data_IF_755706742823
#
_entry.id   IF_755706742823
#
_cell.length_a   1.000
_cell.length_b   1.000
_cell.length_c   1.000
_cell.angle_alpha   90.00
_cell.angle_beta   90.00
_cell.angle_gamma   90.00
#
_symmetry.space_group_name_H-M   'P 1'
#
loop_
_entity.id
_entity.type
_entity.pdbx_description
1 polymer ?
#
# COMPACT_ATOMS: atom_id res chain seq x y z
N UNK A 1 -30.12 9.58 3.29
CA UNK A 1 -31.16 10.08 4.11
C UNK A 1 -31.97 8.62 4.18
N UNK A 2 -32.55 8.46 5.30
CA UNK A 2 -33.70 7.32 5.30
C UNK A 2 -34.42 7.96 4.81
N UNK A 3 -35.58 7.66 4.17
CA UNK A 3 -37.01 7.45 3.72
C UNK A 3 -37.87 7.97 4.48
N UNK A 4 -38.56 9.02 5.01
CA UNK A 4 -39.81 9.01 6.04
C UNK A 4 -40.62 7.64 6.15
N UNK A 5 -40.97 6.79 5.05
CA UNK A 5 -41.39 5.85 5.45
C UNK A 5 -40.69 4.90 6.19
N UNK A 6 -39.69 5.01 6.12
CA UNK A 6 -39.24 3.77 7.39
C UNK A 6 -39.31 3.79 8.22
N UNK A 7 -39.47 5.30 8.83
CA UNK A 7 -39.64 6.28 10.43
C UNK A 7 -41.26 5.21 10.71
N UNK A 8 -42.00 5.06 9.79
CA UNK A 8 -43.41 4.59 10.26
C UNK A 8 -43.32 3.43 10.88
N UNK A 9 -42.40 2.89 9.32
CA UNK A 9 -42.80 1.34 9.88
C UNK A 9 -41.93 0.50 11.21
N UNK A 10 -40.37 1.47 11.46
CA UNK A 10 -39.96 1.21 12.53
C UNK A 10 -41.21 1.66 14.11
N UNK A 11 -41.55 2.42 14.14
CA UNK A 11 -42.43 2.84 14.62
C UNK A 11 -43.97 1.98 15.16
N UNK A 12 -44.22 1.53 13.68
CA UNK A 12 -45.35 0.67 14.11
C UNK A 12 -44.86 -0.68 14.51
N UNK A 13 -43.55 -1.50 14.06
CA UNK A 13 -43.24 -2.70 14.43
C UNK A 13 -43.06 -2.35 16.42
N UNK A 14 -42.20 -1.12 16.72
CA UNK A 14 -42.30 -1.18 17.88
C UNK A 14 -43.74 -0.99 18.49
N UNK A 15 -44.34 -0.23 17.99
CA UNK A 15 -45.71 -0.34 18.74
C UNK A 15 -46.98 -1.83 18.82
N UNK A 16 -46.80 -2.37 17.77
CA UNK A 16 -47.00 -3.88 17.24
C UNK A 16 -46.50 -4.46 18.85
N UNK A 17 -44.91 -4.38 18.55
CA UNK A 17 -44.41 -5.67 19.44
C UNK A 17 -44.65 -5.56 20.72
N UNK A 18 -44.90 -4.08 21.31
CA UNK A 18 -45.30 -3.84 23.22
C UNK A 18 -47.12 -4.17 23.00
N UNK A 19 -47.45 -4.15 22.22
CA UNK A 19 -49.13 -4.56 22.22
C UNK A 19 -49.46 -5.72 22.75
N UNK A 20 -48.13 -6.88 21.51
CA UNK A 20 -48.51 -8.37 21.85
C UNK A 20 -47.65 -8.63 22.98
N UNK A 21 -46.59 -7.98 23.68
CA UNK A 21 -46.07 -8.07 24.55
C UNK A 21 -47.22 -8.11 26.08
N UNK A 22 -47.73 -6.82 26.30
CA UNK A 22 -48.98 -6.65 26.97
C UNK A 22 -50.01 -7.45 27.46
N UNK A 23 -50.47 -7.96 25.78
CA UNK A 23 -51.50 -8.28 25.82
C UNK A 23 -51.20 -9.78 26.05
N UNK A 24 -49.85 -10.52 26.51
CA UNK A 24 -49.61 -11.89 26.76
C UNK A 24 -49.54 -12.02 28.17
N UNK A 25 -49.22 -11.35 28.43
CA UNK A 25 -48.85 -10.99 30.17
C UNK A 25 -50.27 -10.21 30.88
N UNK A 26 -51.10 -9.82 30.34
CA UNK A 26 -52.32 -9.12 30.81
C UNK A 26 -53.18 -10.12 31.28
N UNK A 27 -53.17 -11.31 29.73
CA UNK A 27 -54.76 -11.67 29.35
C UNK A 27 -54.26 -13.17 29.90
N UNK A 28 -54.44 -14.01 31.15
CA UNK A 28 -54.11 -14.98 31.52
C UNK A 28 -55.03 -16.42 30.66
N UNK A 29 -55.96 -16.14 30.30
CA UNK A 29 -56.63 -16.69 29.05
C UNK A 29 -57.30 -15.84 28.18
N UNK A 30 -56.88 -16.30 26.73
CA UNK A 30 -57.03 -15.52 25.30
C UNK A 30 -58.85 -16.50 24.91
N UNK A 31 -59.63 -15.43 24.75
CA UNK A 31 -60.45 -15.78 23.64
C UNK A 31 -60.30 -16.02 22.16
N UNK A 32 -61.32 -17.11 21.54
CA UNK A 32 -60.93 -17.00 20.25
C UNK A 32 -60.97 -16.02 19.33
N UNK A 33 -61.24 -15.26 19.42
CA UNK A 33 -61.73 -13.55 18.76
C UNK A 33 -59.89 -12.94 19.37
N UNK A 34 -59.46 -12.59 20.61
CA UNK A 34 -58.06 -12.24 20.77
C UNK A 34 -57.36 -13.14 20.25
N UNK A 35 -57.16 -14.61 20.24
CA UNK A 35 -56.03 -14.98 19.17
C UNK A 35 -56.54 -14.67 17.87
N UNK A 36 -57.04 -14.93 17.11
CA UNK A 36 -56.98 -14.09 15.87
C UNK A 36 -56.54 -13.16 15.25
N UNK A 37 -57.04 -12.09 16.54
CA UNK A 37 -56.21 -10.88 16.36
C UNK A 37 -54.79 -10.91 16.39
N UNK A 38 -54.29 -11.72 17.53
CA UNK A 38 -52.39 -11.34 17.95
C UNK A 38 -51.67 -12.31 16.22
N UNK A 39 -52.41 -13.74 15.83
CA UNK A 39 -52.35 -14.00 14.65
C UNK A 39 -52.01 -13.02 13.95
N UNK A 40 -53.11 -12.48 13.44
CA UNK A 40 -53.08 -11.14 11.96
C UNK A 40 -52.09 -10.35 12.54
N UNK A 41 -51.64 -9.97 13.91
CA UNK A 41 -50.45 -8.87 14.80
C UNK A 41 -49.74 -9.31 14.31
N UNK A 42 -49.20 -10.29 14.24
CA UNK A 42 -47.76 -11.07 14.06
C UNK A 42 -47.46 -10.79 12.81
N UNK A 43 -48.42 -11.83 11.98
CA UNK A 43 -47.72 -11.47 10.49
C UNK A 43 -47.86 -10.49 10.23
N UNK A 44 -48.93 -9.08 10.37
CA UNK A 44 -48.30 -7.59 9.94
C UNK A 44 -47.34 -7.30 10.01
N UNK A 45 -46.52 -7.95 11.34
CA UNK A 45 -45.11 -7.61 12.30
C UNK A 45 -43.97 -7.92 11.43
N UNK A 46 -44.24 -9.34 10.92
CA UNK A 46 -43.34 -9.84 10.11
C UNK A 46 -43.18 -9.46 9.19
N UNK A 47 -44.23 -8.96 8.51
CA UNK A 47 -44.19 -8.49 7.05
C UNK A 47 -43.87 -7.14 6.95
N UNK A 48 -43.55 -6.12 7.96
CA UNK A 48 -43.10 -4.89 8.39
C UNK A 48 -41.55 -4.90 8.84
N UNK A 49 -40.98 -6.28 9.47
CA UNK A 49 -39.69 -6.28 9.47
C UNK A 49 -39.20 -6.98 8.10
N UNK A 50 -40.00 -7.60 7.14
CA UNK A 50 -39.16 -7.96 6.07
C UNK A 50 -39.01 -6.68 4.70
N UNK A 51 -40.42 -5.96 4.82
CA UNK A 51 -40.10 -4.45 4.26
C UNK A 51 -38.65 -4.07 4.47
N UNK A 52 -38.87 -3.66 5.75
CA UNK A 52 -37.60 -2.89 6.46
C UNK A 52 -36.47 -3.59 6.26
N UNK A 53 -36.05 -4.78 6.28
CA UNK A 53 -34.99 -5.58 6.19
C UNK A 53 -34.45 -5.40 4.43
N UNK A 54 -35.26 -5.47 3.91
CA UNK A 54 -35.16 -5.12 1.75
C UNK A 54 -34.78 -3.89 1.96
N UNK A 55 -35.05 -2.50 2.80
CA UNK A 55 -34.85 -1.00 2.70
C UNK A 55 -33.27 -1.34 2.49
N UNK A 56 -33.24 -1.52 4.28
CA UNK A 56 -32.01 -0.94 4.91
C UNK A 56 -30.72 -2.30 4.18
N UNK A 57 -30.72 -3.46 3.40
CA UNK A 57 -30.08 -4.23 2.81
C UNK A 57 -29.58 -3.27 1.39
N UNK A 58 -30.54 -2.94 0.70
CA UNK A 58 -30.63 -1.90 -0.46
C UNK A 58 -29.75 -0.39 -0.01
N UNK A 59 -30.43 -0.03 1.07
CA UNK A 59 -29.45 1.11 1.54
C UNK A 59 -27.85 1.09 2.14
N UNK A 60 -27.34 -0.30 2.52
CA UNK A 60 -26.46 -0.83 2.87
C UNK A 60 -25.50 -1.42 1.93
N UNK A 61 -25.90 -1.62 0.94
CA UNK A 61 -25.57 -2.00 -0.46
C UNK A 61 -24.87 -1.26 -1.34
N UNK A 62 -26.07 0.00 -1.77
CA UNK A 62 -25.61 1.27 -2.00
C UNK A 62 -24.44 2.01 -1.11
N UNK A 63 -24.49 2.50 0.33
CA UNK A 63 -23.67 3.01 0.74
C UNK A 63 -21.88 2.20 0.82
N UNK A 64 -22.16 0.83 0.16
CA UNK A 64 -21.03 0.13 0.33
C UNK A 64 -20.11 0.05 -0.91
N UNK A 65 -20.86 0.03 -2.28
CA UNK A 65 -20.26 0.53 -2.69
C UNK A 65 -20.04 1.64 -3.14
N UNK A 66 -20.69 2.52 -3.05
CA UNK A 66 -20.34 4.10 -3.00
C UNK A 66 -18.35 4.64 -2.68
N UNK A 67 -18.46 3.67 -0.87
CA UNK A 67 -17.33 3.83 -0.07
C UNK A 67 -16.20 2.54 -0.92
N UNK A 68 -17.10 1.84 -1.38
CA UNK A 68 -15.55 0.95 -3.00
C UNK A 68 -15.09 1.93 -4.19
N UNK A 69 -16.43 2.63 -4.44
CA UNK A 69 -15.91 3.09 -5.88
C UNK A 69 -15.06 4.92 -5.08
N UNK A 70 -15.56 5.04 -4.21
CA UNK A 70 -14.05 6.48 -3.31
C UNK A 70 -12.97 5.54 -3.16
N UNK A 71 -12.79 4.57 -3.00
CA UNK A 71 -11.75 4.34 -2.73
C UNK A 71 -11.21 3.62 -4.00
N UNK A 72 -11.41 2.88 -4.80
CA UNK A 72 -11.14 3.05 -6.21
C UNK A 72 -10.63 4.42 -7.11
N UNK A 73 -11.23 4.98 -6.17
CA UNK A 73 -10.92 6.53 -7.77
C UNK A 73 -9.94 7.22 -6.48
N UNK A 74 -9.52 7.00 -5.11
CA UNK A 74 -8.23 7.64 -4.97
C UNK A 74 -7.02 6.30 -4.87
N UNK A 75 -6.98 5.52 -5.30
CA UNK A 75 -6.14 4.43 -5.89
C UNK A 75 -5.99 4.29 -7.07
N UNK A 76 -6.71 5.51 -8.40
CA UNK A 76 -6.70 5.45 -9.37
C UNK A 76 -5.67 6.84 -9.30
N UNK A 77 -6.41 8.04 -8.73
CA UNK A 77 -5.25 9.22 -8.38
C UNK A 77 -4.07 8.94 -8.31
N UNK A 78 -4.01 7.54 -6.95
CA UNK A 78 -2.28 7.90 -6.65
C UNK A 78 -1.61 6.66 -7.88
N UNK A 79 -2.20 6.19 -8.48
CA UNK A 79 -1.38 5.54 -9.74
C UNK A 79 -0.88 6.56 -10.67
N UNK A 80 -1.81 7.47 -10.94
CA UNK A 80 -1.54 8.51 -11.96
C UNK A 80 -0.88 9.77 -11.40
N UNK A 81 -0.34 10.03 -10.56
CA UNK A 81 0.80 10.79 -9.84
C UNK A 81 2.11 10.25 -9.63
N UNK A 82 1.64 8.66 -9.32
CA UNK A 82 2.93 7.69 -10.01
C UNK A 82 3.51 7.72 -11.37
N UNK A 83 2.91 7.85 -11.85
CA UNK A 83 2.98 7.55 -13.75
C UNK A 83 3.32 9.09 -13.81
N UNK A 84 2.93 10.17 -13.43
CA UNK A 84 2.96 11.44 -13.60
C UNK A 84 4.47 11.80 -13.53
N UNK A 85 4.87 11.20 -12.17
CA UNK A 85 6.34 11.49 -11.41
C UNK A 85 7.33 10.22 -12.43
N UNK A 86 6.96 9.14 -12.82
CA UNK A 86 7.93 8.00 -14.12
C UNK A 86 7.92 9.39 -15.20
N UNK A 87 6.94 9.40 -15.50
CA UNK A 87 7.00 10.25 -16.82
C UNK A 87 7.87 11.79 -16.74
N UNK A 88 8.36 12.38 -15.74
CA UNK A 88 8.83 13.18 -15.46
C UNK A 88 10.22 12.99 -15.39
N UNK A 89 10.50 12.03 -14.36
CA UNK A 89 11.99 11.22 -14.34
C UNK A 89 12.46 10.68 -15.84
N UNK A 90 11.69 10.18 -16.62
CA UNK A 90 12.55 10.06 -17.82
C UNK A 90 12.51 11.04 -18.81
N UNK A 91 11.78 12.41 -18.66
CA UNK A 91 12.15 13.40 -19.10
C UNK A 91 13.36 14.28 -18.99
N UNK A 92 13.45 13.94 -17.35
CA UNK A 92 15.02 14.27 -17.06
C UNK A 92 16.14 13.55 -17.26
N UNK A 93 16.27 12.76 -17.72
CA UNK A 93 17.08 11.63 -17.98
C UNK A 93 17.48 11.85 -19.13
N UNK A 94 16.02 11.81 -20.88
CA UNK A 94 16.07 12.57 -21.97
C UNK A 94 17.13 13.48 -22.10
N UNK A 95 16.72 14.65 -21.79
CA UNK A 95 17.09 16.12 -21.29
C UNK A 95 18.73 15.98 -21.21
N UNK A 96 19.29 15.01 -19.84
CA UNK A 96 20.81 14.86 -19.45
C UNK A 96 21.49 14.23 -20.80
N UNK A 97 21.34 13.17 -21.28
CA UNK A 97 21.36 12.46 -22.29
C UNK A 97 21.58 13.15 -23.68
N UNK A 98 20.60 14.41 -24.02
CA UNK A 98 20.74 15.11 -24.90
C UNK A 98 21.85 15.98 -24.73
N UNK A 99 21.90 16.80 -23.65
CA UNK A 99 23.33 17.42 -22.71
C UNK A 99 24.18 16.89 -23.30
N UNK A 100 24.84 15.56 -22.69
CA UNK A 100 25.91 15.13 -23.14
C UNK A 100 25.98 14.50 -24.44
N UNK A 101 25.30 13.95 -25.17
CA UNK A 101 25.06 14.35 -26.83
C UNK A 101 25.59 15.94 -27.14
N UNK A 102 25.23 16.51 -27.14
CA UNK A 102 25.69 17.83 -27.39
C UNK A 102 26.98 18.36 -26.77
N UNK A 103 27.21 18.13 -25.80
CA UNK A 103 28.80 18.53 -25.14
C UNK A 103 29.55 17.62 -25.76
N UNK A 104 29.76 16.11 -26.09
CA UNK A 104 30.48 15.01 -27.11
C UNK A 104 30.31 15.39 -28.26
N UNK A 105 29.29 16.36 -28.55
CA UNK A 105 29.16 16.87 -30.49
C UNK A 105 30.53 17.61 -30.57
N UNK A 106 30.39 18.64 -29.41
CA UNK A 106 31.31 19.83 -29.25
C UNK A 106 32.46 19.45 -29.53
N UNK A 107 32.74 19.12 -28.40
CA UNK A 107 34.45 18.19 -28.26
C UNK A 107 35.21 17.83 -29.08
N UNK A 108 33.87 16.75 -30.41
CA UNK A 108 34.98 16.48 -31.41
C UNK A 108 35.07 17.13 -32.65
N UNK A 109 34.06 18.12 -32.82
CA UNK A 109 33.75 19.34 -33.59
C UNK A 109 35.41 20.23 -33.36
N UNK A 110 35.91 20.42 -32.46
CA UNK A 110 36.80 20.98 -31.80
C UNK A 110 38.45 20.78 -31.95
N UNK A 111 38.22 19.55 -31.91
CA UNK A 111 39.25 18.47 -32.33
C UNK A 111 39.95 18.23 -30.80
N UNK A 112 39.00 18.65 -29.58
CA UNK A 112 39.58 17.82 -28.54
C UNK A 112 40.01 16.42 -27.72
N UNK A 113 40.29 15.73 -28.47
CA UNK A 113 40.23 14.46 -28.63
C UNK A 113 40.66 13.59 -27.34
N UNK A 114 41.97 14.24 -26.50
CA UNK A 114 41.82 14.27 -25.10
C UNK A 114 40.58 14.11 -24.06
N UNK A 115 40.16 15.44 -24.26
CA UNK A 115 39.04 15.97 -23.11
C UNK A 115 37.93 14.87 -23.27
N UNK A 116 37.50 14.72 -25.23
CA UNK A 116 36.60 13.77 -25.29
C UNK A 116 36.40 12.56 -24.86
N UNK A 117 37.82 11.99 -24.64
CA UNK A 117 38.11 10.71 -24.09
C UNK A 117 37.57 10.59 -22.59
N UNK A 118 38.18 11.89 -22.02
CA UNK A 118 37.51 11.90 -20.33
C UNK A 118 36.68 12.49 -20.05
N UNK A 119 35.90 12.86 -21.02
CA UNK A 119 34.40 13.71 -20.68
C UNK A 119 33.49 11.97 -20.93
N UNK A 120 33.91 11.08 -22.14
CA UNK A 120 33.23 9.86 -22.10
C UNK A 120 33.53 8.83 -20.70
N UNK A 121 34.40 8.50 -20.33
CA UNK A 121 35.29 7.89 -19.37
C UNK A 121 34.44 9.00 -17.70
N UNK A 122 33.99 10.09 -17.71
CA UNK A 122 33.33 10.82 -16.78
C UNK A 122 31.91 10.22 -16.86
N UNK A 123 31.01 10.04 -18.22
CA UNK A 123 29.65 9.65 -17.94
C UNK A 123 29.76 8.28 -17.83
N UNK A 124 31.07 7.61 -18.01
CA UNK A 124 30.59 6.08 -17.74
C UNK A 124 31.42 5.40 -16.53
N UNK A 125 31.84 6.78 -15.86
CA UNK A 125 32.10 6.48 -14.57
C UNK A 125 30.91 7.02 -13.36
N UNK A 126 30.16 8.14 -13.98
CA UNK A 126 28.71 8.17 -13.63
C UNK A 126 27.79 6.93 -13.72
N UNK A 127 27.64 6.67 -14.60
CA UNK A 127 26.56 5.31 -14.47
C UNK A 127 27.26 4.02 -14.08
N UNK A 128 28.28 3.74 -13.72
CA UNK A 128 29.14 2.55 -12.88
C UNK A 128 29.52 3.04 -11.06
N UNK A 129 29.23 4.42 -10.86
CA UNK A 129 29.49 4.83 -9.60
C UNK A 129 28.04 4.44 -8.74
N UNK A 130 27.49 3.39 -9.10
CA UNK A 130 27.03 2.48 -8.47
C UNK A 130 27.76 1.51 -7.93
N UNK A 131 28.74 1.50 -6.86
CA UNK A 131 29.52 1.09 -6.39
C UNK A 131 28.19 -0.41 -5.83
N UNK A 132 28.99 -1.30 -6.44
CA UNK A 132 28.37 -2.39 -5.37
C UNK A 132 28.52 -3.27 -4.22
N UNK A 133 28.03 -2.96 -3.35
CA UNK A 133 28.18 -2.86 -1.92
C UNK A 133 27.41 -4.79 -1.65
N UNK A 134 26.70 -5.44 -2.18
CA UNK A 134 26.22 -6.60 -2.14
C UNK A 134 26.03 -7.01 -3.62
N UNK A 135 26.90 -8.91 -3.51
CA UNK A 135 26.89 -9.51 -5.13
C UNK A 135 26.54 -10.83 -3.99
N UNK A 136 25.91 -11.21 -3.63
CA UNK A 136 25.47 -12.72 -3.33
C UNK A 136 24.77 -13.37 -4.66
N UNK A 137 24.20 -14.59 -4.58
CA UNK A 137 24.08 -14.99 -5.44
C UNK A 137 22.10 -14.65 -5.77
N UNK A 138 21.73 -14.01 -4.73
CA UNK A 138 20.48 -13.43 -4.93
C UNK A 138 20.12 -12.28 -4.82
N UNK A 139 19.82 -11.96 -6.31
CA UNK A 139 19.29 -10.76 -7.16
C UNK A 139 18.40 -9.79 -6.87
N UNK A 140 17.22 -10.05 -5.81
CA UNK A 140 16.56 -9.88 -5.22
C UNK A 140 17.07 -8.94 -3.93
N UNK A 141 17.92 -9.55 -3.47
CA UNK A 141 18.23 -9.24 -2.01
C UNK A 141 19.67 -8.41 -2.26
N UNK A 142 20.19 -8.41 -3.66
CA UNK A 142 21.49 -7.58 -3.97
C UNK A 142 20.95 -6.26 -4.79
N UNK A 143 19.66 -6.77 -5.04
CA UNK A 143 18.99 -4.98 -6.11
C UNK A 143 19.08 -4.28 -4.89
N UNK A 144 17.88 -5.00 -3.73
CA UNK A 144 17.52 -3.60 -2.56
C UNK A 144 18.52 -3.13 -1.90
N UNK A 145 20.08 -3.83 -1.45
CA UNK A 145 20.97 -3.33 -0.97
C UNK A 145 21.56 -2.59 -1.43
N UNK A 146 21.89 -2.77 -3.23
CA UNK A 146 22.82 -2.11 -3.95
C UNK A 146 22.10 -0.30 -3.67
N UNK A 147 20.56 -0.49 -3.63
CA UNK A 147 20.27 0.70 -4.04
C UNK A 147 20.17 1.52 -2.89
N UNK A 148 20.26 0.95 -1.54
CA UNK A 148 20.29 1.48 -0.18
C UNK A 148 21.37 1.91 0.24
N UNK A 149 22.27 1.12 0.36
CA UNK A 149 23.56 1.29 0.43
C UNK A 149 24.38 2.87 -0.12
N UNK A 150 23.64 2.51 -1.78
CA UNK A 150 24.23 4.04 -2.33
C UNK A 150 24.21 5.01 -2.00
N UNK A 151 22.15 5.32 -0.82
CA UNK A 151 21.80 6.20 -0.66
C UNK A 151 22.86 6.81 0.97
N UNK A 152 23.52 6.00 1.38
CA UNK A 152 24.78 6.34 2.34
C UNK A 152 25.71 7.01 2.23
N UNK A 153 26.10 6.65 1.00
CA UNK A 153 27.13 7.55 0.36
C UNK A 153 27.92 8.67 0.25
N UNK A 154 26.69 9.35 0.46
CA UNK A 154 27.10 11.12 0.81
C UNK A 154 26.91 11.40 2.59
N UNK A 155 26.64 9.99 3.44
CA UNK A 155 26.05 10.57 4.46
C UNK A 155 27.64 10.48 6.17
N UNK A 156 28.37 10.75 5.05
CA UNK A 156 29.87 10.61 6.46
C UNK A 156 29.82 9.43 7.10
N UNK A 157 29.73 8.35 6.69
CA UNK A 157 29.39 6.94 7.53
C UNK A 157 30.41 5.69 7.01
N UNK A 158 31.29 5.37 8.14
CA UNK A 158 31.75 4.36 8.05
C UNK A 158 30.73 2.48 8.07
N UNK A 159 30.96 2.35 6.80
CA UNK A 159 29.93 1.38 6.26
C UNK A 159 31.01 -0.11 5.97
N UNK A 160 30.09 -1.07 6.51
CA UNK A 160 30.63 -3.02 6.85
C UNK A 160 29.59 -3.36 6.61
N UNK A 161 29.78 -3.95 5.16
CA UNK A 161 28.61 -5.18 4.33
C UNK A 161 29.09 -6.32 4.02
N UNK A 162 28.53 -7.20 4.78
CA UNK A 162 28.88 -8.83 4.76
C UNK A 162 28.15 -9.39 4.53
N UNK A 163 27.96 -10.28 3.16
CA UNK A 163 26.15 -10.75 2.45
C UNK A 163 26.39 -11.91 1.65
N UNK A 164 26.60 -12.81 2.85
CA UNK A 164 26.65 -14.26 2.12
C UNK A 164 25.14 -14.92 2.07
N UNK A 165 23.84 -14.87 1.32
CA UNK A 165 23.34 -15.79 0.66
C UNK A 165 22.61 -16.44 -0.44
N UNK A 166 22.05 -17.40 -0.03
CA UNK A 166 22.03 -18.58 -1.10
C UNK A 166 20.91 -17.78 -2.46
N UNK A 167 21.11 -18.51 -3.78
CA UNK A 167 19.94 -18.13 -4.80
C UNK A 167 18.30 -18.32 -4.56
N UNK A 168 18.35 -18.92 -3.52
CA UNK A 168 16.96 -19.33 -2.69
C UNK A 168 16.71 -19.55 -1.42
N UNK A 169 15.57 -18.60 -1.49
CA UNK A 169 15.21 -18.39 -0.02
C UNK A 169 13.71 -18.88 0.31
N UNK A 170 13.38 -19.57 0.99
CA UNK A 170 11.73 -19.89 1.82
C UNK A 170 11.17 -19.02 1.83
N UNK A 171 11.43 -17.40 1.93
CA UNK A 171 10.59 -16.37 2.12
C UNK A 171 10.36 -15.46 -0.09
N UNK A 172 9.51 -14.99 -0.18
CA UNK A 172 8.98 -14.98 -0.62
C UNK A 172 9.58 -13.31 -1.78
N UNK A 173 9.59 -13.28 -2.88
CA UNK A 173 10.42 -12.05 -3.19
C UNK A 173 9.98 -10.67 -3.13
N UNK A 174 8.14 -10.70 -2.50
CA UNK A 174 7.76 -9.42 -2.01
C UNK A 174 7.63 -9.01 -0.69
N UNK A 175 7.43 -10.52 0.42
CA UNK A 175 7.96 -10.11 1.21
C UNK A 175 8.97 -9.70 1.87
N UNK A 176 10.53 -10.33 1.63
CA UNK A 176 11.66 -9.82 1.20
C UNK A 176 12.12 -8.50 0.80
N UNK A 177 11.07 -7.87 -0.22
CA UNK A 177 11.33 -6.56 -0.75
C UNK A 177 10.33 -5.45 0.86
N UNK A 178 9.73 -5.94 0.96
CA UNK A 178 8.93 -5.40 2.16
C UNK A 178 9.67 -5.70 3.59
N UNK A 179 10.12 -6.63 3.87
CA UNK A 179 10.93 -6.61 5.18
C UNK A 179 12.73 -5.79 5.37
N UNK A 180 13.13 -6.40 4.27
CA UNK A 180 14.30 -5.88 4.17
C UNK A 180 14.58 -4.48 3.86
N UNK A 181 13.71 -4.01 2.60
CA UNK A 181 13.28 -2.11 2.51
C UNK A 181 13.15 -1.65 3.94
N UNK A 182 11.97 -1.80 4.64
CA UNK A 182 12.23 -1.53 5.96
C UNK A 182 12.81 -1.23 6.98
N UNK A 183 13.55 -2.36 7.58
CA UNK A 183 14.98 -2.19 7.91
C UNK A 183 15.70 -1.72 7.50
N UNK A 184 16.26 -1.51 6.53
CA UNK A 184 17.24 -0.51 5.76
C UNK A 184 16.34 0.85 5.88
N UNK A 185 15.03 1.28 5.46
CA UNK A 185 15.08 2.83 5.81
C UNK A 185 14.93 3.14 7.52
N UNK A 186 14.42 1.97 8.29
CA UNK A 186 14.85 2.51 9.86
C UNK A 186 16.08 2.82 9.79
N UNK A 187 16.98 1.96 9.73
CA UNK A 187 18.40 2.06 10.01
C UNK A 187 19.31 3.37 9.15
N UNK A 188 18.76 4.09 7.86
CA UNK A 188 18.97 5.21 7.28
C UNK A 188 18.91 6.32 7.64
N UNK A 189 16.65 6.05 8.54
CA UNK A 189 16.36 6.95 9.51
C UNK A 189 17.31 7.61 10.39
N UNK A 190 17.93 6.34 11.34
CA UNK A 190 18.22 6.36 12.45
C UNK A 190 19.94 6.98 12.59
N UNK A 191 19.96 6.67 11.25
CA UNK A 191 21.64 7.28 10.59
C UNK A 191 21.65 8.59 10.26
N UNK A 192 20.68 9.11 10.26
CA UNK A 192 20.85 10.86 9.55
C UNK A 192 20.00 11.12 10.68
N UNK A 193 19.15 10.84 11.84
CA UNK A 193 19.02 11.58 13.01
C UNK A 193 19.90 11.30 14.28
N UNK A 194 21.06 10.83 13.80
CA UNK A 194 22.43 10.51 14.96
C UNK A 194 23.56 11.90 14.92
N UNK A 195 24.07 12.47 15.95
CA UNK A 195 24.85 13.41 15.86
C UNK A 195 26.45 12.32 16.30
N UNK A 196 27.41 12.97 15.77
CA UNK A 196 28.55 12.38 16.26
C UNK A 196 29.37 11.60 15.18
N UNK A 197 30.04 10.62 14.86
CA UNK A 197 30.74 9.39 14.23
C UNK A 197 29.58 8.72 13.97
N UNK A 198 28.96 8.18 12.88
CA UNK A 198 28.08 7.57 12.28
C UNK A 198 28.95 6.11 11.74
N UNK A 199 28.16 4.92 11.93
CA UNK A 199 29.17 3.28 11.67
C UNK A 199 27.77 2.52 11.35
N UNK A 200 27.77 1.65 10.28
CA UNK A 200 26.74 0.97 10.00
C UNK A 200 27.83 -0.35 9.88
N UNK A 201 26.67 -1.84 10.09
CA UNK A 201 26.86 -2.99 10.12
C UNK A 201 26.00 -3.88 9.64
N UNK A 202 26.17 -4.18 8.08
CA UNK A 202 25.20 -4.75 7.95
C UNK A 202 25.64 -6.49 7.89
N UNK A 203 25.63 -7.65 8.10
CA UNK A 203 26.06 -8.90 8.58
C UNK A 203 24.68 -9.96 8.12
N UNK A 204 24.96 -11.04 7.22
CA UNK A 204 24.02 -11.77 7.30
C UNK A 204 24.70 -13.26 7.39
N UNK A 205 23.25 -13.86 8.29
CA UNK A 205 23.83 -15.06 8.76
C UNK A 205 23.18 -15.77 7.98
N UNK A 206 23.81 -17.01 7.12
CA UNK A 206 22.88 -17.85 6.79
C UNK A 206 24.01 -19.17 7.18
N UNK A 207 22.33 -20.05 8.29
CA UNK A 207 22.59 -21.07 8.75
C UNK A 207 23.31 -22.02 7.39
N UNK A 208 24.21 -22.36 6.69
CA UNK A 208 24.54 -23.31 6.17
C UNK A 208 23.76 -24.83 6.32
N UNK A 209 22.84 -24.99 5.95
CA UNK A 209 22.09 -26.32 5.71
C UNK A 209 22.59 -27.34 5.79
N UNK A 210 23.75 -28.40 6.85
CA UNK A 210 24.22 -29.10 6.78
C UNK A 210 22.77 -30.15 6.08
N UNK A 211 22.58 -30.65 5.18
CA UNK A 211 21.60 -31.56 4.72
C UNK A 211 22.05 -31.99 2.85
#
# INVERSE_FOLDING_TARGET
MIPQSDWFSTIFVSLASLYQFVSFFANGSFGQFQMIILIISILGTNFAILFLYDTLYLSFSAKTEKVLLKQQNKAYEKQLDLMRKSLDSVQTVRHNIKNHMIALKNLNFNKEDTRFGEYVDNIISSVNARTVYSNSENVIVDSILNYKLQTMENMDIELHVEVDVPKKLSISAYDMTVILGNLMDNAITALDKCSGKKFFLLKSITAKAML
#
